data_IF_678819699022
#
_entry.id   IF_678819699022
#
_cell.length_a   1.000
_cell.length_b   1.000
_cell.length_c   1.000
_cell.angle_alpha   90.00
_cell.angle_beta   90.00
_cell.angle_gamma   90.00
#
_symmetry.space_group_name_H-M   'P 1'
#
loop_
_entity.id
_entity.type
_entity.pdbx_description
1 polymer ?
#
# COMPACT_ATOMS: atom_id res chain seq x y z
N UNK A 1 24.10 -32.13 44.25
CA UNK A 1 24.03 -32.77 43.24
C UNK A 1 23.29 -32.57 42.33
N UNK A 2 22.35 -32.46 42.08
CA UNK A 2 21.19 -31.98 41.65
C UNK A 2 21.00 -30.86 41.21
N UNK A 3 21.58 -29.76 41.09
CA UNK A 3 21.24 -28.82 40.91
C UNK A 3 21.45 -28.94 39.06
N UNK A 4 21.87 -29.20 38.26
CA UNK A 4 21.95 -29.33 36.80
C UNK A 4 20.58 -29.53 35.97
N UNK A 5 19.81 -30.27 36.91
CA UNK A 5 18.14 -29.82 35.84
C UNK A 5 17.11 -28.04 36.35
N UNK A 6 18.13 -27.48 36.81
CA UNK A 6 17.24 -26.09 36.35
C UNK A 6 17.53 -26.07 35.68
N UNK A 7 18.70 -25.79 35.80
CA UNK A 7 19.08 -24.58 34.30
C UNK A 7 18.08 -25.32 32.91
N UNK A 8 18.04 -26.44 32.80
CA UNK A 8 17.22 -26.88 31.78
C UNK A 8 15.82 -26.35 31.47
N UNK A 9 15.25 -25.70 32.90
CA UNK A 9 14.01 -25.51 33.16
C UNK A 9 14.24 -24.26 32.15
N UNK A 10 15.19 -23.68 32.41
CA UNK A 10 15.32 -22.09 32.16
C UNK A 10 15.21 -21.87 30.57
N UNK A 11 15.49 -23.23 29.89
CA UNK A 11 15.80 -22.55 28.45
C UNK A 11 14.85 -23.14 27.88
N UNK A 12 13.92 -23.67 28.37
CA UNK A 12 12.38 -24.07 27.91
C UNK A 12 11.83 -22.97 27.94
N UNK A 13 11.52 -22.33 28.78
CA UNK A 13 11.20 -20.80 28.94
C UNK A 13 11.57 -19.72 28.30
N UNK A 14 12.36 -19.91 27.41
CA UNK A 14 12.81 -18.72 26.35
C UNK A 14 12.20 -19.10 25.18
N UNK A 15 12.35 -20.92 25.18
CA UNK A 15 11.66 -21.21 23.84
C UNK A 15 10.86 -20.67 23.58
N UNK A 16 9.64 -20.82 24.68
CA UNK A 16 8.19 -20.54 24.63
C UNK A 16 7.76 -19.23 24.04
N UNK A 17 8.57 -18.18 24.60
CA UNK A 17 8.60 -17.05 24.54
C UNK A 17 8.76 -16.20 22.28
N UNK A 18 9.16 -16.89 22.49
CA UNK A 18 9.61 -16.78 21.18
C UNK A 18 8.50 -17.36 20.04
N UNK A 19 8.09 -18.36 20.53
CA UNK A 19 6.76 -18.67 19.45
C UNK A 19 5.79 -17.60 19.56
N UNK A 20 5.48 -17.12 19.83
CA UNK A 20 4.28 -16.86 19.97
C UNK A 20 4.20 -15.67 19.08
N UNK A 21 5.41 -14.65 19.26
CA UNK A 21 4.35 -13.18 18.52
C UNK A 21 5.22 -13.40 16.67
N UNK A 22 5.56 -14.69 16.49
CA UNK A 22 5.54 -15.15 15.46
C UNK A 22 4.57 -15.06 14.07
N UNK A 23 3.49 -15.18 15.13
CA UNK A 23 1.89 -15.77 14.38
C UNK A 23 1.66 -13.70 14.36
N UNK A 24 2.04 -13.01 14.76
CA UNK A 24 1.47 -11.49 15.10
C UNK A 24 1.63 -11.32 13.11
N UNK A 25 0.82 -10.80 12.69
CA UNK A 25 0.49 -9.52 11.72
C UNK A 25 1.00 -10.07 10.27
N UNK A 26 0.79 -10.43 9.37
CA UNK A 26 0.90 -10.53 8.02
C UNK A 26 -0.01 -9.17 7.49
N UNK A 27 1.21 -7.88 7.14
CA UNK A 27 0.41 -7.48 6.17
C UNK A 27 1.20 -6.83 4.98
N UNK A 28 1.17 -6.41 4.58
CA UNK A 28 1.91 -5.89 3.21
C UNK A 28 1.54 -4.35 2.75
N UNK A 29 2.09 -4.07 1.60
CA UNK A 29 1.90 -2.76 1.13
C UNK A 29 2.09 -2.31 -0.53
N UNK A 30 1.59 -1.39 -0.57
CA UNK A 30 1.92 -0.67 -2.20
C UNK A 30 2.48 0.22 -2.27
N UNK A 31 3.81 0.38 -3.64
CA UNK A 31 3.95 1.79 -3.35
C UNK A 31 4.24 2.04 -4.77
N UNK A 32 4.35 3.42 -5.36
CA UNK A 32 4.22 3.57 -6.58
C UNK A 32 4.14 4.95 -7.22
N UNK A 33 4.43 5.47 -8.09
CA UNK A 33 4.70 6.56 -8.97
C UNK A 33 3.78 6.71 -9.59
N UNK A 34 3.01 8.36 -9.70
CA UNK A 34 2.54 8.42 -10.44
C UNK A 34 2.49 9.53 -11.52
N UNK A 35 2.34 9.10 -12.63
CA UNK A 35 3.10 10.46 -13.96
C UNK A 35 1.70 10.69 -14.56
N UNK A 36 2.47 11.94 -15.07
CA UNK A 36 1.40 12.40 -16.53
C UNK A 36 1.50 11.27 -17.51
N UNK A 37 0.50 10.70 -18.17
CA UNK A 37 0.18 10.16 -19.23
C UNK A 37 1.26 10.81 -20.53
N UNK A 38 1.08 12.22 -20.55
CA UNK A 38 1.59 12.80 -21.64
C UNK A 38 2.99 13.15 -21.91
N UNK A 39 3.73 13.58 -20.86
CA UNK A 39 5.05 14.04 -20.31
C UNK A 39 5.81 13.44 -20.03
N UNK A 40 5.19 12.06 -19.22
CA UNK A 40 6.28 11.11 -17.71
C UNK A 40 6.25 12.17 -16.79
N UNK A 41 6.16 13.10 -16.61
CA UNK A 41 6.76 13.68 -15.52
C UNK A 41 5.83 13.46 -14.18
N UNK A 42 6.53 13.45 -12.73
CA UNK A 42 5.56 12.84 -11.96
C UNK A 42 4.64 13.83 -11.37
N UNK A 43 3.86 13.74 -10.46
CA UNK A 43 2.53 14.41 -10.47
C UNK A 43 2.32 14.40 -8.67
N UNK A 44 2.69 15.49 -7.89
CA UNK A 44 2.91 15.61 -6.78
C UNK A 44 1.10 15.91 -6.40
N UNK A 45 0.69 15.55 -5.27
CA UNK A 45 -0.44 15.88 -4.47
C UNK A 45 -1.66 15.12 -5.38
N UNK A 46 -1.10 13.72 -5.71
CA UNK A 46 -2.84 13.18 -6.27
C UNK A 46 -3.04 12.60 -5.30
N UNK A 47 -4.55 12.59 -4.72
CA UNK A 47 -5.08 11.75 -4.01
C UNK A 47 -5.13 10.71 -4.46
N UNK A 48 -4.71 9.80 -3.73
CA UNK A 48 -5.04 8.00 -3.94
C UNK A 48 -6.07 7.74 -2.97
N UNK A 49 -6.73 7.09 -3.46
CA UNK A 49 -7.84 5.87 -2.38
C UNK A 49 -7.74 4.89 -2.56
N UNK A 50 -7.00 3.65 -1.90
CA UNK A 50 -7.06 1.95 -1.95
C UNK A 50 -8.16 1.66 -1.49
N UNK A 51 -8.92 1.06 -1.78
CA UNK A 51 -10.58 0.66 -1.17
C UNK A 51 -10.38 -1.65 -1.92
N UNK A 52 -10.66 -1.93 -0.58
CA UNK A 52 -10.50 -3.64 -0.81
C UNK A 52 -12.01 -3.72 0.22
N UNK A 53 -12.47 -4.76 -0.04
CA UNK A 53 -13.62 -5.59 1.16
C UNK A 53 -12.91 -5.60 2.60
N UNK A 54 -11.26 -5.47 2.78
CA UNK A 54 -11.28 -5.51 3.99
C UNK A 54 -10.91 -4.20 4.76
N UNK A 55 -10.74 -2.80 4.03
CA UNK A 55 -10.30 -2.00 4.21
C UNK A 55 -10.12 -0.70 3.14
N UNK A 56 -9.99 0.63 3.90
CA UNK A 56 -9.94 1.52 2.77
C UNK A 56 -8.83 2.76 3.34
N UNK A 57 -7.71 3.20 2.68
CA UNK A 57 -6.77 3.86 3.20
C UNK A 57 -6.71 4.89 2.11
N UNK A 58 -6.66 6.15 2.51
CA UNK A 58 -6.36 7.19 1.79
C UNK A 58 -4.57 7.75 1.71
N UNK A 59 -4.28 8.10 0.65
CA UNK A 59 -3.13 8.55 0.90
C UNK A 59 -2.98 9.92 -0.59
N UNK A 60 -1.83 10.35 -0.74
CA UNK A 60 -1.60 11.45 -1.39
C UNK A 60 0.16 11.58 -1.63
N UNK A 61 0.21 11.66 -3.32
CA UNK A 61 1.48 11.37 -3.65
C UNK A 61 2.53 12.71 -3.15
N UNK A 62 3.89 12.48 -2.85
CA UNK A 62 4.74 13.53 -2.35
C UNK A 62 5.06 14.37 -3.82
N UNK A 63 6.37 15.20 -3.95
CA UNK A 63 6.92 16.30 -4.62
C UNK A 63 6.78 15.36 -5.84
N UNK A 64 7.81 14.26 -5.86
CA UNK A 64 8.40 13.52 -6.60
C UNK A 64 7.15 12.87 -7.42
N UNK A 65 5.79 12.49 -6.82
CA UNK A 65 4.68 11.72 -7.12
C UNK A 65 5.15 10.58 -7.12
N UNK A 66 5.67 10.22 -5.86
CA UNK A 66 5.57 8.71 -5.10
C UNK A 66 4.65 8.57 -4.04
N UNK A 67 4.30 7.61 -3.98
CA UNK A 67 3.45 7.24 -2.93
C UNK A 67 3.34 5.64 -2.22
N UNK A 68 3.73 5.86 -1.03
CA UNK A 68 3.55 4.04 -0.16
C UNK A 68 2.50 4.16 0.77
N UNK A 69 1.86 2.71 0.81
CA UNK A 69 1.16 2.40 1.67
C UNK A 69 1.57 1.52 2.80
N UNK A 70 1.68 0.88 3.80
CA UNK A 70 1.94 0.18 4.58
C UNK A 70 0.61 -0.32 5.11
N UNK A 71 0.95 -1.68 5.84
CA UNK A 71 -0.21 -2.30 7.13
C UNK A 71 -1.19 -2.10 6.42
N UNK A 72 -1.31 -3.11 4.86
CA UNK A 72 -2.58 -3.29 3.97
C UNK A 72 -2.67 -4.72 4.45
N UNK A 73 -4.05 -5.06 4.50
CA UNK A 73 -4.14 -6.72 5.08
C UNK A 73 -4.00 -6.94 3.70
N UNK A 74 -3.57 -8.37 3.21
CA UNK A 74 -3.54 -8.86 1.91
C UNK A 74 -4.82 -9.48 1.56
N UNK A 75 -5.03 -8.66 -0.04
CA UNK A 75 -6.44 -8.37 -0.89
C UNK A 75 -6.23 -7.86 -1.53
N UNK A 76 -7.57 -7.76 -2.80
CA UNK A 76 -7.06 -7.60 -3.68
C UNK A 76 -7.85 -5.76 -3.59
N UNK A 77 -7.39 -4.65 -4.52
CA UNK A 77 -7.43 -3.36 -3.94
C UNK A 77 -7.59 -2.65 -5.38
N UNK A 78 -8.45 -1.94 -5.11
CA UNK A 78 -9.23 -1.10 -6.49
C UNK A 78 -8.16 0.52 -5.93
N UNK A 79 -7.28 1.08 -7.02
CA UNK A 79 -6.88 2.18 -6.62
C UNK A 79 -7.51 3.15 -7.37
N UNK A 80 -7.96 4.66 -6.60
CA UNK A 80 -8.24 5.40 -7.49
C UNK A 80 -7.63 6.71 -6.82
N UNK A 81 -6.94 7.53 -8.30
CA UNK A 81 -6.18 8.33 -8.33
C UNK A 81 -7.15 9.92 -9.09
N UNK A 82 -7.42 11.07 -8.08
CA UNK A 82 -7.71 12.01 -8.62
C UNK A 82 -6.64 13.19 -8.09
N UNK A 83 -7.01 14.08 -8.95
CA UNK A 83 -5.97 15.39 -9.08
C UNK A 83 -6.61 16.72 -10.42
N UNK A 84 -6.54 17.71 -9.80
CA UNK A 84 -7.36 18.88 -9.98
C UNK A 84 -6.40 19.41 -11.62
N UNK A 85 -6.95 19.35 -12.40
CA UNK A 85 -6.25 19.12 -14.10
C UNK A 85 -6.25 18.08 -14.55
N UNK A 86 -6.76 16.75 -14.06
CA UNK A 86 -6.62 15.36 -14.78
C UNK A 86 -7.92 14.22 -14.54
N UNK A 87 -7.95 13.73 -15.30
CA UNK A 87 -9.10 12.85 -15.28
C UNK A 87 -8.70 11.71 -14.23
N UNK A 88 -9.79 11.61 -13.49
CA UNK A 88 -10.00 11.08 -12.52
C UNK A 88 -9.34 9.07 -12.73
N UNK A 89 -8.86 8.65 -12.24
CA UNK A 89 -8.41 7.19 -12.71
C UNK A 89 -8.40 6.52 -11.75
N UNK A 90 -9.84 4.84 -11.77
CA UNK A 90 -9.58 3.86 -11.18
C UNK A 90 -9.13 2.69 -11.69
N UNK A 91 -8.72 1.93 -11.03
CA UNK A 91 -7.65 1.04 -11.57
C UNK A 91 -8.09 -0.32 -10.73
N UNK A 92 -8.17 -1.40 -10.88
CA UNK A 92 -8.40 -2.68 -10.11
C UNK A 92 -7.56 -3.61 -10.58
N UNK A 93 -7.52 -4.72 -9.21
CA UNK A 93 -6.77 -5.67 -9.57
C UNK A 93 -5.35 -5.74 -9.21
N UNK A 94 -4.87 -4.41 -8.21
CA UNK A 94 -4.06 -4.76 -7.29
C UNK A 94 -3.75 -5.29 -6.30
N UNK A 95 -2.92 -6.53 -6.21
CA UNK A 95 -3.14 -7.57 -5.11
C UNK A 95 -1.83 -7.78 -4.05
N UNK A 96 -2.07 -7.33 -2.69
CA UNK A 96 -1.30 -7.27 -1.83
C UNK A 96 -1.00 -8.60 -1.26
N UNK A 97 0.34 -8.98 -0.40
CA UNK A 97 0.74 -10.21 -0.52
C UNK A 97 1.30 -9.97 1.26
N UNK A 98 1.03 -10.44 1.89
CA UNK A 98 2.02 -10.57 3.20
C UNK A 98 3.53 -10.66 3.50
N UNK A 99 4.11 -9.70 3.81
CA UNK A 99 5.33 -8.94 3.81
C UNK A 99 6.24 -8.74 2.73
N UNK A 100 5.18 -7.99 2.03
CA UNK A 100 6.21 -7.70 0.66
C UNK A 100 5.56 -6.56 0.13
N UNK A 101 6.21 -5.85 -0.81
CA UNK A 101 5.24 -4.43 -1.21
C UNK A 101 5.47 -4.40 -2.34
N UNK A 102 4.27 -3.93 -3.18
CA UNK A 102 4.42 -4.29 -4.93
C UNK A 102 4.55 -3.35 -4.88
N UNK A 103 5.08 -3.08 -6.59
CA UNK A 103 5.14 -1.56 -7.27
C UNK A 103 4.34 -1.56 -7.96
N UNK A 104 3.00 -0.70 -7.99
CA UNK A 104 1.75 0.20 -8.98
C UNK A 104 2.24 0.99 -9.02
N UNK A 105 2.75 1.49 -10.37
CA UNK A 105 3.10 2.64 -11.48
C UNK A 105 1.64 3.37 -11.89
N UNK A 106 1.04 4.35 -11.78
CA UNK A 106 -0.42 5.16 -12.54
C UNK A 106 0.09 6.15 -13.22
N UNK A 107 -0.47 6.30 -14.29
CA UNK A 107 -0.50 7.45 -15.34
C UNK A 107 -1.78 8.42 -15.13
N UNK A 108 -1.86 9.67 -15.11
CA UNK A 108 -2.48 9.94 -15.17
C UNK A 108 -2.70 11.05 -16.90
N UNK A 109 -4.16 10.98 -17.10
CA UNK A 109 -3.86 12.11 -18.63
C UNK A 109 -5.32 13.32 -17.81
N UNK A 110 -4.10 14.08 -18.53
CA UNK A 110 -4.80 15.60 -17.89
C UNK A 110 -6.64 15.31 -18.76
N UNK A 111 -7.24 16.09 -17.71
CA UNK A 111 -8.50 16.24 -18.14
C UNK A 111 -8.62 17.32 -19.59
N UNK A 112 -9.80 16.35 -20.15
CA UNK A 112 -10.42 17.62 -21.57
C UNK A 112 -10.42 18.71 -20.93
N UNK A 113 -10.86 19.42 -21.83
CA UNK A 113 -11.42 20.72 -21.59
C UNK A 113 -12.31 21.12 -22.26
N UNK A 114 -13.35 21.43 -20.40
CA UNK A 114 -14.55 21.72 -20.51
C UNK A 114 -15.22 22.28 -21.87
N UNK A 115 -16.34 20.94 -22.55
CA UNK A 115 -17.04 20.95 -23.47
C UNK A 115 -18.33 21.82 -23.23
N UNK A 116 -18.62 23.00 -23.46
CA UNK A 116 -19.58 23.82 -22.82
C UNK A 116 -21.09 22.48 -23.46
N UNK A 117 -22.19 22.30 -22.27
CA UNK A 117 -23.07 21.55 -22.94
C UNK A 117 -24.46 22.42 -23.93
N UNK A 118 -24.64 21.23 -24.57
CA UNK A 118 -25.65 22.28 -25.61
C UNK A 118 -24.70 22.25 -26.96
N UNK A 119 -23.64 21.95 -27.33
CA UNK A 119 -22.72 22.27 -27.73
C UNK A 119 -22.79 21.15 -29.42
#
# INVERSE_FOLDING_TARGET
MFKPSLLLLGLLVAFASQASWALAGSSGGIAGTVTDAQTGAPIPGVRLQITSPSQTVNTTTDAHGHFVVFSLEPDNYTLTAEKDGYATRTAAGYSVYADQTQQYDLSLSPAPAATPPGR
#
